data_IF_581746725132
#
_entry.id   IF_581746725132
#
_cell.length_a   1.000
_cell.length_b   1.000
_cell.length_c   1.000
_cell.angle_alpha   90.00
_cell.angle_beta   90.00
_cell.angle_gamma   90.00
#
_symmetry.space_group_name_H-M   'P 1'
#
loop_
_entity.id
_entity.type
_entity.pdbx_description
1 polymer ?
#
# COMPACT_ATOMS: atom_id res chain seq x y z
N UNK A 1 54.86 -46.14 7.31
CA UNK A 1 55.75 -47.20 6.39
C UNK A 1 55.02 -48.48 5.84
N UNK A 2 55.64 -48.59 4.65
CA UNK A 2 55.16 -49.63 3.34
C UNK A 2 53.51 -49.58 3.07
N UNK A 3 54.04 -49.38 1.44
CA UNK A 3 53.31 -49.59 0.41
C UNK A 3 53.25 -51.48 0.17
N UNK A 4 51.87 -51.17 -1.06
CA UNK A 4 52.07 -52.30 -1.88
C UNK A 4 50.67 -52.22 -2.89
N UNK A 5 50.72 -52.17 -3.63
CA UNK A 5 49.73 -52.25 -5.18
C UNK A 5 49.53 -53.24 -5.41
N UNK A 6 47.74 -54.03 -6.28
CA UNK A 6 47.86 -55.13 -7.01
C UNK A 6 46.77 -54.24 -8.07
N UNK A 7 46.68 -54.52 -9.24
CA UNK A 7 46.48 -54.44 -10.23
C UNK A 7 44.99 -54.73 -10.80
N UNK A 8 44.03 -54.55 -11.52
CA UNK A 8 43.18 -54.12 -12.44
C UNK A 8 42.48 -55.97 -13.11
N UNK A 9 41.18 -56.10 -12.74
CA UNK A 9 40.70 -56.62 -13.84
C UNK A 9 39.18 -55.83 -14.43
N UNK A 10 39.30 -55.12 -15.65
CA UNK A 10 38.17 -54.37 -16.28
C UNK A 10 36.85 -55.35 -16.52
N UNK A 11 35.84 -55.23 -16.00
CA UNK A 11 34.96 -55.93 -16.92
C UNK A 11 33.82 -54.83 -16.80
N UNK A 12 33.24 -54.54 -18.28
CA UNK A 12 32.40 -53.51 -18.20
C UNK A 12 30.96 -53.78 -18.50
N UNK A 13 30.14 -53.13 -17.72
CA UNK A 13 28.62 -53.20 -17.79
C UNK A 13 28.14 -51.71 -18.40
N UNK A 14 27.45 -51.62 -19.41
CA UNK A 14 26.85 -51.00 -20.08
C UNK A 14 25.95 -50.34 -19.32
N UNK A 15 25.89 -49.10 -18.27
CA UNK A 15 24.89 -48.43 -18.15
C UNK A 15 23.86 -47.65 -19.21
N UNK A 16 22.59 -48.37 -19.39
CA UNK A 16 21.69 -47.60 -20.13
C UNK A 16 21.33 -45.74 -19.31
N UNK A 17 21.59 -44.89 -19.98
CA UNK A 17 21.25 -43.24 -19.04
C UNK A 17 20.14 -43.38 -19.32
N UNK A 18 18.77 -43.77 -18.88
CA UNK A 18 17.36 -43.15 -19.49
C UNK A 18 17.63 -41.61 -18.73
N UNK A 19 17.75 -40.66 -19.89
CA UNK A 19 17.66 -39.28 -19.96
C UNK A 19 15.92 -39.02 -19.25
N UNK A 20 15.91 -38.82 -18.14
CA UNK A 20 14.41 -38.35 -17.42
C UNK A 20 14.65 -37.06 -17.84
N UNK A 21 13.90 -36.49 -18.70
CA UNK A 21 13.21 -35.08 -19.24
C UNK A 21 12.52 -34.81 -18.19
N UNK A 22 12.84 -34.02 -16.97
CA UNK A 22 12.21 -33.27 -16.29
C UNK A 22 11.43 -32.07 -16.80
N UNK A 23 9.95 -32.43 -17.13
CA UNK A 23 9.44 -31.32 -17.99
C UNK A 23 8.82 -30.45 -16.43
N UNK A 24 9.81 -29.28 -16.54
CA UNK A 24 9.17 -28.23 -15.27
C UNK A 24 7.71 -27.66 -16.41
N UNK A 25 6.13 -28.55 -15.97
CA UNK A 25 5.53 -27.81 -16.23
C UNK A 25 5.16 -26.56 -15.47
N UNK A 26 5.14 -25.14 -15.94
CA UNK A 26 4.51 -24.30 -15.07
C UNK A 26 3.08 -24.30 -15.33
N UNK A 27 2.80 -24.34 -14.35
CA UNK A 27 1.08 -24.14 -14.94
C UNK A 27 0.83 -22.98 -15.06
N UNK A 28 -0.24 -22.71 -15.95
CA UNK A 28 -0.54 -21.32 -16.30
C UNK A 28 -1.04 -20.43 -14.93
N UNK A 29 -0.13 -19.36 -14.48
CA UNK A 29 -1.35 -18.61 -12.98
C UNK A 29 -2.29 -17.72 -13.85
N UNK A 30 -3.84 -18.44 -13.61
CA UNK A 30 -5.12 -17.81 -13.81
C UNK A 30 -4.67 -16.23 -13.26
N UNK A 31 -5.09 -15.37 -13.77
CA UNK A 31 -5.56 -13.97 -13.59
C UNK A 31 -5.80 -14.10 -11.98
N UNK A 32 -6.46 -14.81 -11.57
CA UNK A 32 -6.99 -14.06 -10.30
C UNK A 32 -5.63 -14.65 -9.11
N UNK A 33 -5.06 -15.95 -9.58
CA UNK A 33 -3.99 -16.37 -9.02
C UNK A 33 -2.91 -15.25 -9.09
N UNK A 34 -2.69 -14.92 -10.53
CA UNK A 34 -1.76 -13.90 -10.22
C UNK A 34 -2.39 -12.60 -9.04
N UNK A 35 -3.64 -11.83 -9.56
CA UNK A 35 -3.87 -11.39 -8.60
C UNK A 35 -3.54 -11.27 -7.40
N UNK A 36 -3.84 -12.71 -6.58
CA UNK A 36 -3.86 -12.84 -5.48
C UNK A 36 -2.50 -13.32 -5.02
N UNK A 37 -1.33 -13.30 -5.44
CA UNK A 37 0.19 -13.43 -5.38
C UNK A 37 0.70 -12.00 -5.77
N UNK A 38 0.06 -11.28 -6.43
CA UNK A 38 0.29 -9.80 -6.77
C UNK A 38 0.11 -9.17 -5.19
N UNK A 39 -1.44 -9.41 -4.54
CA UNK A 39 -1.83 -8.44 -3.44
C UNK A 39 -1.09 -9.36 -2.25
N UNK A 40 -0.40 -10.35 -2.20
CA UNK A 40 0.24 -10.52 -1.37
C UNK A 40 1.63 -10.17 -1.36
N UNK A 41 2.26 -9.46 -2.30
CA UNK A 41 3.41 -9.04 -2.36
C UNK A 41 3.12 -7.51 -1.68
N UNK A 42 4.20 -6.97 -1.10
CA UNK A 42 4.30 -5.16 -0.26
C UNK A 42 3.83 -4.66 -1.45
N UNK A 43 3.02 -3.78 -0.61
CA UNK A 43 2.25 -3.05 -1.64
C UNK A 43 3.37 -1.91 -1.22
N UNK A 44 3.84 -1.35 -2.93
CA UNK A 44 5.36 -0.95 -2.36
C UNK A 44 5.19 1.08 -2.87
N UNK A 45 5.54 1.88 -2.77
CA UNK A 45 5.90 3.07 -3.26
C UNK A 45 6.40 3.10 -4.66
N UNK A 46 5.20 3.83 -4.77
CA UNK A 46 5.57 4.27 -6.52
C UNK A 46 6.18 5.93 -6.70
N UNK A 47 7.04 5.59 -7.53
CA UNK A 47 7.20 7.45 -7.54
C UNK A 47 6.25 7.94 -8.41
N UNK A 48 5.87 9.38 -8.55
CA UNK A 48 5.13 9.99 -9.33
C UNK A 48 5.97 10.82 -10.62
N UNK A 49 5.50 9.85 -11.99
CA UNK A 49 6.11 10.08 -13.19
C UNK A 49 5.15 10.46 -14.36
N UNK A 50 4.05 11.36 -13.75
CA UNK A 50 2.88 11.77 -14.47
C UNK A 50 1.94 11.23 -14.01
N UNK A 51 1.65 9.99 -13.38
CA UNK A 51 0.31 9.34 -13.17
C UNK A 51 -0.87 9.72 -12.24
N UNK A 52 -0.30 11.06 -11.66
CA UNK A 52 -0.80 11.67 -10.37
C UNK A 52 -0.73 13.29 -10.53
N UNK A 53 -1.22 14.40 -9.80
CA UNK A 53 -1.15 15.62 -9.25
C UNK A 53 0.15 15.97 -9.21
N UNK A 54 0.82 16.89 -9.50
CA UNK A 54 2.25 17.29 -9.74
C UNK A 54 2.38 17.38 -8.57
N UNK A 55 2.40 17.70 -7.51
CA UNK A 55 2.15 17.54 -5.96
C UNK A 55 2.43 16.36 -5.31
N UNK A 56 2.03 15.45 -5.75
CA UNK A 56 2.83 14.20 -5.34
C UNK A 56 4.07 13.74 -5.62
N UNK A 57 4.90 12.94 -4.83
CA UNK A 57 6.31 12.83 -4.78
C UNK A 57 6.17 11.33 -5.18
N UNK A 58 5.31 10.56 -4.13
CA UNK A 58 5.38 9.04 -4.18
C UNK A 58 3.56 8.74 -3.75
N UNK A 59 3.38 7.47 -4.29
CA UNK A 59 2.25 7.04 -3.80
C UNK A 59 2.24 5.14 -3.59
N UNK A 60 0.83 4.64 -2.70
CA UNK A 60 1.21 3.29 -2.10
C UNK A 60 -0.21 3.00 -1.98
N UNK A 61 -0.80 2.15 -2.54
CA UNK A 61 -2.01 1.65 -1.82
C UNK A 61 -2.25 0.96 -0.05
N UNK A 62 -3.28 1.54 0.55
CA UNK A 62 -3.19 1.12 1.51
C UNK A 62 -4.76 0.41 2.08
N UNK A 63 -5.12 -0.45 3.08
CA UNK A 63 -6.49 -0.35 3.84
C UNK A 63 -7.54 0.41 3.18
N UNK A 64 -7.16 1.75 3.63
CA UNK A 64 -8.28 2.84 3.28
C UNK A 64 -8.28 3.13 2.20
N UNK A 65 -7.25 3.44 0.99
CA UNK A 65 -7.38 4.20 -0.25
C UNK A 65 -6.27 4.06 -0.63
N UNK A 66 -5.82 5.34 -1.23
CA UNK A 66 -4.01 5.70 -1.90
C UNK A 66 -3.56 6.39 -0.67
N UNK A 67 -2.52 6.08 -0.40
CA UNK A 67 -1.89 7.41 0.31
C UNK A 67 -0.74 8.10 -0.42
N UNK A 68 -0.60 9.11 -0.32
CA UNK A 68 0.23 10.08 -1.33
C UNK A 68 0.88 10.73 -0.06
N UNK A 69 2.26 11.02 -0.81
CA UNK A 69 3.28 11.48 -0.08
C UNK A 69 3.66 12.77 -1.38
N UNK A 70 3.73 14.12 -0.70
CA UNK A 70 3.95 15.12 -1.43
C UNK A 70 4.79 15.65 -1.35
N UNK A 71 5.27 16.67 -2.43
CA UNK A 71 6.75 16.74 -2.56
C UNK A 71 7.24 17.76 -1.55
N UNK A 72 6.56 18.30 -0.63
CA UNK A 72 6.33 19.15 0.65
C UNK A 72 6.76 18.21 1.62
N UNK A 73 6.73 17.12 1.84
CA UNK A 73 6.24 15.88 2.61
C UNK A 73 5.09 15.87 3.40
N UNK A 74 4.15 16.21 2.83
CA UNK A 74 2.47 15.67 3.63
C UNK A 74 2.45 14.39 3.18
N UNK A 75 1.65 13.69 3.93
CA UNK A 75 0.92 12.80 3.99
C UNK A 75 -0.40 13.26 3.46
N UNK A 76 -1.13 12.79 2.57
CA UNK A 76 -2.62 12.70 1.89
C UNK A 76 -3.18 11.68 1.67
N UNK A 77 -4.18 10.87 2.55
CA UNK A 77 -4.86 9.65 2.75
C UNK A 77 -6.00 10.04 1.48
N UNK A 78 -6.03 9.51 0.49
CA UNK A 78 -7.41 9.40 -0.06
C UNK A 78 -8.61 8.22 -0.28
N UNK A 79 -9.34 8.71 0.31
CA UNK A 79 -10.37 7.64 0.57
C UNK A 79 -11.25 7.38 -0.45
N UNK A 80 -11.62 6.59 -1.06
CA UNK A 80 -13.22 6.44 -1.88
C UNK A 80 -14.46 6.67 -0.99
N UNK A 81 -14.90 7.09 -1.70
CA UNK A 81 -16.15 7.34 -1.64
C UNK A 81 -17.10 5.34 -1.01
N UNK A 82 -18.37 5.87 -0.46
CA UNK A 82 -18.69 4.60 0.03
C UNK A 82 -20.04 4.26 -1.31
N UNK A 83 -19.77 2.75 -1.68
CA UNK A 83 -20.99 2.28 -2.92
C UNK A 83 -22.47 3.05 -2.20
N UNK A 84 -23.31 3.57 -3.38
CA UNK A 84 -24.60 4.09 -2.86
C UNK A 84 -25.16 3.06 -3.59
N UNK A 85 -26.10 2.19 -2.59
CA UNK A 85 -27.17 0.99 -3.14
C UNK A 85 -28.12 1.83 -3.59
N UNK A 86 -28.27 2.14 -5.19
CA UNK A 86 -29.06 2.62 -6.17
C UNK A 86 -30.49 1.36 -5.97
N UNK A 87 -31.04 0.93 -5.42
CA UNK A 87 -31.74 -0.41 -5.14
C UNK A 87 -33.37 -0.33 -4.58
N UNK A 88 -33.57 0.65 -3.76
CA UNK A 88 -34.14 1.01 -2.76
C UNK A 88 -35.78 1.44 -3.50
N UNK A 89 -35.12 2.74 -4.27
CA UNK A 89 -36.64 3.77 -4.59
C UNK A 89 -37.16 3.29 -5.84
N UNK A 90 -36.79 3.00 -6.45
CA UNK A 90 -36.95 2.51 -8.07
C UNK A 90 -38.61 1.61 -7.91
N UNK A 91 -38.54 0.77 -6.55
CA UNK A 91 -39.54 0.08 -6.77
C UNK A 91 -40.64 0.37 -6.35
N UNK A 92 -40.94 1.44 -5.97
CA UNK A 92 -42.26 2.51 -5.58
C UNK A 92 -42.73 3.24 -6.22
N UNK A 93 -42.57 2.91 -7.52
CA UNK A 93 -43.18 3.69 -9.02
C UNK A 93 -43.58 2.59 -10.14
N UNK A 94 -43.19 1.92 -9.93
CA UNK A 94 -43.80 0.49 -10.76
C UNK A 94 -45.38 -0.09 -10.78
N UNK A 95 -45.84 0.15 -9.78
CA UNK A 95 -47.35 -0.31 -9.70
C UNK A 95 -48.34 0.80 -10.00
N UNK A 96 -48.08 1.29 -11.00
CA UNK A 96 -49.67 2.03 -11.51
C UNK A 96 -49.84 1.45 -12.94
N UNK A 97 -51.23 0.90 -13.35
CA UNK A 97 -51.81 0.03 -14.58
C UNK A 97 -51.40 -0.95 -15.34
N UNK A 98 -51.81 -2.13 -15.11
CA UNK A 98 -51.87 -3.08 -15.61
C UNK A 98 -53.42 -3.04 -16.53
N UNK A 99 -52.95 -2.89 -17.73
CA UNK A 99 -54.18 -3.03 -18.79
C UNK A 99 -53.49 -3.72 -20.60
N UNK A 100 -53.64 -5.06 -21.02
CA UNK A 100 -53.99 -5.66 -21.76
C UNK A 100 -52.84 -5.81 -22.92
N UNK A 101 -52.59 -6.50 -23.50
CA UNK A 101 -52.03 -7.59 -24.70
C UNK A 101 -51.19 -8.22 -25.04
N UNK A 102 -51.88 -9.83 -25.38
CA UNK A 102 -50.91 -10.96 -26.14
C UNK A 102 -50.86 -10.36 -27.21
N UNK A 103 -48.92 -10.91 -27.96
CA UNK A 103 -48.85 -10.73 -28.73
C UNK A 103 -47.43 -11.34 -28.30
N UNK A 104 -47.73 -12.43 -29.07
CA UNK A 104 -46.02 -14.08 -29.20
C UNK A 104 -45.10 -13.69 -30.30
N UNK A 105 -43.89 -13.90 -29.74
CA UNK A 105 -43.03 -14.46 -30.41
C UNK A 105 -41.98 -13.55 -31.21
N UNK A 106 -40.81 -13.30 -30.99
CA UNK A 106 -39.75 -13.33 -32.07
C UNK A 106 -38.06 -13.77 -31.22
N UNK A 107 -37.45 -14.91 -31.70
CA UNK A 107 -35.88 -15.87 -31.18
C UNK A 107 -35.25 -14.74 -31.50
N UNK A 108 -34.04 -14.35 -30.72
CA UNK A 108 -32.76 -13.97 -31.33
C UNK A 108 -32.80 -12.68 -30.68
N UNK A 109 -32.43 -12.39 -29.19
CA UNK A 109 -31.43 -11.49 -28.91
C UNK A 109 -31.13 -11.65 -27.78
N UNK A 110 -29.89 -12.41 -27.53
CA UNK A 110 -29.05 -11.75 -26.95
C UNK A 110 -28.71 -10.51 -26.82
N UNK A 111 -28.57 -9.68 -25.91
CA UNK A 111 -27.63 -9.14 -25.51
C UNK A 111 -27.15 -9.30 -24.33
N UNK A 112 -26.20 -10.22 -23.64
CA UNK A 112 -25.33 -10.49 -22.70
C UNK A 112 -24.71 -9.06 -22.89
N UNK A 113 -24.89 -7.86 -22.51
CA UNK A 113 -24.15 -6.63 -22.13
C UNK A 113 -24.61 -6.40 -21.19
N UNK A 114 -24.15 -7.28 -20.05
CA UNK A 114 -24.41 -6.48 -18.23
C UNK A 114 -22.80 -5.85 -18.56
N UNK A 115 -22.94 -4.47 -19.00
CA UNK A 115 -22.61 -3.26 -18.82
C UNK A 115 -22.50 -3.13 -16.83
N UNK A 116 -21.42 -3.69 -16.21
CA UNK A 116 -21.31 -3.04 -15.34
C UNK A 116 -21.69 -1.66 -14.81
N UNK A 117 -22.61 -1.25 -14.22
CA UNK A 117 -23.39 -0.24 -14.05
C UNK A 117 -22.23 0.50 -13.25
N UNK A 118 -21.53 1.58 -13.46
CA UNK A 118 -20.84 2.40 -12.59
C UNK A 118 -21.43 2.71 -11.30
N UNK A 119 -21.05 1.85 -10.20
CA UNK A 119 -21.55 1.96 -8.76
C UNK A 119 -21.32 3.12 -8.09
N UNK A 120 -22.82 3.90 -8.42
CA UNK A 120 -22.51 5.76 -8.09
C UNK A 120 -22.35 5.31 -6.28
N UNK A 121 -20.99 6.36 -5.93
CA UNK A 121 -20.74 6.74 -4.68
C UNK A 121 -20.34 7.98 -4.32
N UNK A 122 -20.51 7.86 -2.71
CA UNK A 122 -20.68 8.98 -1.76
C UNK A 122 -19.37 10.12 -2.84
N UNK A 123 -19.25 11.35 -2.70
CA UNK A 123 -17.70 11.84 -2.58
C UNK A 123 -16.95 11.27 -1.68
N UNK A 124 -16.14 11.41 -2.07
CA UNK A 124 -14.00 10.67 -1.54
C UNK A 124 -14.05 11.91 -0.42
N UNK A 125 -13.31 11.41 0.34
CA UNK A 125 -12.52 12.05 1.74
C UNK A 125 -11.21 11.82 1.62
N UNK A 126 -10.67 13.21 2.27
CA UNK A 126 -9.24 13.01 2.55
C UNK A 126 -8.69 13.56 3.72
N UNK A 127 -7.66 12.77 4.57
CA UNK A 127 -6.79 13.05 5.20
C UNK A 127 -5.64 13.36 4.97
N UNK A 128 -5.11 14.57 5.63
CA UNK A 128 -3.37 15.04 5.27
C UNK A 128 -2.91 15.20 6.92
N UNK A 129 -1.85 14.61 6.82
CA UNK A 129 -1.17 14.77 8.10
C UNK A 129 -0.24 15.73 7.86
N UNK A 130 0.54 16.91 8.37
CA UNK A 130 1.89 17.33 8.04
C UNK A 130 2.19 17.69 9.39
N UNK A 131 3.53 17.84 9.42
CA UNK A 131 4.70 17.51 10.56
C UNK A 131 4.46 18.91 10.71
N UNK A 132 4.47 19.08 12.22
CA UNK A 132 4.35 20.80 12.64
C UNK A 132 5.32 20.95 13.72
N UNK A 133 6.63 22.15 13.60
CA UNK A 133 6.65 22.56 14.98
C UNK A 133 6.00 23.09 16.22
N UNK A 134 6.48 23.21 17.08
CA UNK A 134 5.95 23.45 18.73
C UNK A 134 4.98 24.98 18.39
N UNK A 135 4.86 25.42 17.14
CA UNK A 135 3.85 26.57 17.28
C UNK A 135 2.75 26.06 16.51
N UNK A 136 2.84 24.59 15.81
CA UNK A 136 2.25 24.44 15.27
C UNK A 136 2.20 24.76 13.29
N UNK A 137 3.26 25.40 12.98
CA UNK A 137 3.52 25.88 11.46
C UNK A 137 3.73 24.35 10.82
N UNK A 138 3.16 24.24 9.90
CA UNK A 138 4.33 23.54 8.64
C UNK A 138 5.27 23.40 8.76
N UNK A 139 6.24 21.79 8.85
CA UNK A 139 7.75 21.87 8.10
C UNK A 139 7.44 20.91 7.10
N UNK A 140 8.35 21.83 6.16
CA UNK A 140 8.15 21.48 4.75
C UNK A 140 9.54 20.49 4.63
N UNK A 141 9.59 19.76 2.99
CA UNK A 141 10.78 19.32 2.89
C UNK A 141 12.54 20.42 2.87
N UNK A 142 11.68 21.71 2.78
CA UNK A 142 12.73 23.16 3.11
C UNK A 142 13.53 22.95 4.52
N UNK A 143 12.91 22.17 5.22
CA UNK A 143 13.68 22.07 6.83
C UNK A 143 14.38 20.67 6.71
N UNK A 144 13.88 20.05 5.98
CA UNK A 144 14.73 18.46 5.89
C UNK A 144 16.24 18.54 5.64
N UNK A 145 16.75 17.47 5.66
CA UNK A 145 18.64 17.46 5.40
C UNK A 145 18.08 16.66 3.86
N UNK A 146 17.37 16.40 3.30
CA UNK A 146 17.11 15.58 1.75
C UNK A 146 16.28 16.90 1.03
N UNK A 147 16.47 17.36 -0.49
CA UNK A 147 16.01 18.40 -1.01
C UNK A 147 14.31 17.32 -1.71
N UNK A 148 14.30 16.54 -1.53
CA UNK A 148 13.05 16.09 -2.24
C UNK A 148 12.90 14.86 -1.02
N UNK A 149 11.32 14.21 -1.12
CA UNK A 149 11.36 12.46 -0.92
C UNK A 149 12.31 11.32 -1.75
N UNK A 150 12.62 10.29 -1.05
CA UNK A 150 13.71 10.03 -1.86
C UNK A 150 13.19 8.42 -1.76
N UNK A 151 13.31 7.32 -2.76
CA UNK A 151 12.76 5.95 -2.55
C UNK A 151 14.06 5.47 -2.03
N UNK A 152 13.47 4.15 -0.84
CA UNK A 152 14.78 3.36 -0.69
C UNK A 152 14.67 2.12 -0.43
N UNK A 153 15.47 1.25 -0.39
CA UNK A 153 15.03 0.13 -1.22
C UNK A 153 14.52 -0.59 -2.01
N UNK A 154 14.91 -0.36 -3.30
CA UNK A 154 14.22 -0.78 -4.61
C UNK A 154 13.77 -2.11 -4.46
N UNK A 155 12.60 -2.57 -4.93
CA UNK A 155 11.86 -3.70 -5.05
C UNK A 155 12.11 -4.37 -6.60
N UNK A 156 12.45 -5.43 -6.85
CA UNK A 156 12.65 -6.56 -7.96
C UNK A 156 11.31 -5.66 -8.29
N UNK A 157 9.93 -5.92 -8.01
CA UNK A 157 8.78 -5.54 -8.72
C UNK A 157 8.67 -3.83 -9.46
N UNK A 158 8.45 -4.03 -10.49
CA UNK A 158 8.65 -2.75 -11.58
C UNK A 158 6.93 -2.70 -11.82
N UNK A 159 6.21 -1.49 -11.68
CA UNK A 159 4.84 -1.15 -12.37
C UNK A 159 4.72 0.04 -13.78
N UNK A 160 4.08 -0.53 -14.56
CA UNK A 160 3.31 0.26 -15.93
C UNK A 160 2.20 0.72 -15.34
N UNK A 161 2.20 2.24 -16.18
CA UNK A 161 0.60 3.00 -15.59
C UNK A 161 0.10 3.25 -17.56
N UNK A 162 -0.89 2.41 -17.97
CA UNK A 162 -1.78 3.28 -19.05
C UNK A 162 -2.47 4.37 -18.19
N UNK A 163 -1.73 5.83 -18.25
CA UNK A 163 -2.72 6.67 -18.67
C UNK A 163 -2.23 7.15 -19.79
N UNK A 164 -3.07 8.67 -19.69
CA UNK A 164 -2.75 9.14 -21.11
C UNK A 164 -1.38 9.83 -21.20
N UNK A 165 -0.75 9.80 -20.24
CA UNK A 165 1.20 9.35 -20.27
C UNK A 165 1.16 8.16 -20.10
N UNK A 166 1.23 7.63 -21.32
CA UNK A 166 2.44 5.98 -20.88
C UNK A 166 3.53 5.99 -20.17
N UNK A 167 3.54 5.31 -18.66
CA UNK A 167 4.75 5.32 -18.23
C UNK A 167 5.07 3.62 -17.96
N UNK A 168 6.16 3.30 -18.50
CA UNK A 168 6.79 1.82 -18.29
C UNK A 168 7.99 1.83 -17.29
N UNK A 169 7.88 0.54 -16.65
CA UNK A 169 9.34 0.15 -15.76
C UNK A 169 9.41 1.16 -14.99
N UNK A 170 8.67 0.92 -13.96
CA UNK A 170 8.84 2.50 -13.04
C UNK A 170 9.46 1.28 -11.97
N UNK A 171 10.62 1.83 -11.30
CA UNK A 171 11.35 1.52 -9.94
C UNK A 171 10.01 1.77 -9.11
N UNK A 172 10.24 0.42 -7.93
CA UNK A 172 8.98 0.85 -6.54
C UNK A 172 9.95 0.34 -5.54
N UNK A 173 9.42 0.86 -4.38
CA UNK A 173 9.88 0.71 -3.21
C UNK A 173 9.84 0.36 -1.94
N UNK A 174 10.83 -0.12 -1.48
CA UNK A 174 9.51 -0.16 0.10
C UNK A 174 9.86 0.51 1.47
N UNK A 175 10.32 1.57 0.69
CA UNK A 175 10.12 2.81 1.93
C UNK A 175 10.63 4.30 0.67
N UNK A 176 10.34 5.37 1.58
CA UNK A 176 10.25 6.50 1.23
C UNK A 176 11.50 7.11 2.16
N UNK A 177 12.09 8.12 1.97
CA UNK A 177 12.91 8.79 3.15
C UNK A 177 12.52 10.16 2.76
N UNK A 178 11.78 10.70 3.82
CA UNK A 178 11.77 12.61 4.34
C UNK A 178 13.03 13.47 4.71
N UNK A 179 14.26 12.26 4.86
CA UNK A 179 15.30 13.09 6.04
C UNK A 179 14.75 13.31 7.30
N UNK A 180 15.96 14.37 7.77
CA UNK A 180 15.96 14.69 8.94
C UNK A 180 14.73 15.71 8.87
N UNK A 181 13.58 15.80 9.83
CA UNK A 181 12.04 16.53 9.48
C UNK A 181 12.65 17.46 10.53
N UNK A 182 13.13 16.87 11.59
CA UNK A 182 13.35 18.21 13.07
C UNK A 182 15.13 17.84 13.07
N UNK A 183 15.09 18.30 13.91
CA UNK A 183 16.89 18.42 14.44
C UNK A 183 16.97 16.87 15.36
N UNK A 184 18.29 16.16 14.48
CA UNK A 184 18.18 15.11 14.87
C UNK A 184 17.01 14.14 14.79
N UNK A 185 16.06 13.83 14.29
CA UNK A 185 14.71 13.02 13.81
C UNK A 185 14.71 12.68 12.49
N UNK A 186 14.89 11.65 11.72
CA UNK A 186 14.84 11.03 10.70
C UNK A 186 13.43 10.53 10.60
N UNK A 187 13.04 10.92 9.66
CA UNK A 187 11.47 10.47 9.12
C UNK A 187 11.23 9.36 7.71
N UNK A 188 11.31 8.06 8.04
CA UNK A 188 11.01 7.20 6.67
C UNK A 188 9.44 6.73 7.11
N UNK A 189 9.16 6.30 5.77
CA UNK A 189 7.67 5.46 5.68
C UNK A 189 7.98 4.26 4.93
N UNK A 190 7.19 3.07 5.77
CA UNK A 190 7.87 1.75 4.88
C UNK A 190 6.20 1.52 4.91
N UNK A 191 6.42 0.71 3.36
CA UNK A 191 4.58 0.60 2.99
C UNK A 191 5.15 -1.06 3.07
N UNK A 192 4.46 -1.29 3.92
CA UNK A 192 3.78 -3.22 4.91
C UNK A 192 2.39 -3.83 4.07
N UNK A 193 2.67 -4.87 3.90
CA UNK A 193 0.96 -6.03 3.74
C UNK A 193 1.17 -6.38 4.95
N UNK A 194 -0.42 -6.75 5.73
CA UNK A 194 -0.65 -7.06 6.75
C UNK A 194 -1.75 -7.89 6.15
N UNK A 195 -2.37 -8.64 7.23
CA UNK A 195 -3.99 -9.49 6.87
C UNK A 195 -4.74 -8.80 6.25
N UNK A 196 -4.86 -7.63 6.73
CA UNK A 196 -6.23 -6.63 6.67
C UNK A 196 -5.94 -5.70 5.60
N UNK A 197 -4.41 -6.37 4.54
CA UNK A 197 -4.56 -5.34 3.40
C UNK A 197 -3.14 -4.59 3.78
N UNK A 198 -2.71 -3.26 2.79
CA UNK A 198 -1.58 -2.61 2.84
C UNK A 198 -1.91 -1.37 3.75
N UNK A 199 -0.76 -1.27 4.75
CA UNK A 199 -0.02 -0.54 5.56
C UNK A 199 0.54 0.88 5.45
N UNK A 200 1.17 1.71 6.19
CA UNK A 200 2.18 2.61 6.30
C UNK A 200 2.76 2.58 7.82
N UNK A 201 3.95 2.38 7.59
CA UNK A 201 4.48 2.55 8.92
C UNK A 201 5.25 3.85 8.71
N UNK A 202 4.89 5.13 10.03
CA UNK A 202 5.81 5.91 10.18
C UNK A 202 7.13 5.77 11.22
N UNK A 203 7.96 5.31 10.62
CA UNK A 203 9.70 5.81 11.41
C UNK A 203 10.15 6.78 11.65
N UNK A 204 10.34 6.87 13.02
CA UNK A 204 10.52 8.17 13.67
C UNK A 204 12.08 7.82 14.25
N UNK A 205 13.23 7.92 13.66
CA UNK A 205 14.50 7.85 14.50
C UNK A 205 15.33 8.87 15.09
N UNK A 206 14.76 8.96 16.64
CA UNK A 206 15.73 10.10 17.28
C UNK A 206 17.46 9.89 17.68
N UNK A 207 17.69 10.73 17.02
CA UNK A 207 19.70 10.71 17.32
C UNK A 207 19.62 11.23 18.72
N UNK A 208 20.87 10.44 18.91
CA UNK A 208 21.09 10.69 20.63
C UNK A 208 21.06 12.07 20.47
N UNK A 209 20.90 12.26 22.26
CA UNK A 209 20.44 13.37 22.69
C UNK A 209 19.57 14.51 21.84
N UNK A 210 18.73 14.30 21.11
CA UNK A 210 17.43 14.82 20.37
C UNK A 210 16.16 14.62 21.37
N UNK A 211 15.20 15.33 21.57
CA UNK A 211 14.27 15.23 22.32
C UNK A 211 13.41 15.13 21.41
N UNK A 212 11.94 13.86 21.40
CA UNK A 212 11.36 13.11 20.85
C UNK A 212 10.23 13.62 20.88
N UNK A 213 9.60 14.48 22.07
CA UNK A 213 8.78 15.78 22.15
C UNK A 213 9.03 17.19 21.14
N UNK A 214 9.75 16.85 20.18
CA UNK A 214 9.70 17.58 19.01
C UNK A 214 8.58 17.35 17.91
N UNK A 215 8.55 16.07 18.21
CA UNK A 215 7.22 15.42 17.13
C UNK A 215 6.26 15.53 17.06
N UNK A 216 5.42 16.51 16.40
CA UNK A 216 4.31 16.87 16.33
C UNK A 216 3.76 16.91 14.64
N UNK A 217 2.31 16.41 14.70
CA UNK A 217 1.46 16.14 13.50
C UNK A 217 0.26 16.35 13.52
N UNK A 218 -0.15 17.56 12.57
CA UNK A 218 -1.19 17.47 12.62
C UNK A 218 -1.93 16.80 11.56
N UNK A 219 -3.21 16.55 11.74
CA UNK A 219 -4.19 15.81 11.12
C UNK A 219 -5.18 16.81 10.75
N UNK A 220 -5.59 17.32 9.29
CA UNK A 220 -6.66 18.12 8.87
C UNK A 220 -7.50 16.40 7.93
N UNK A 221 -9.00 17.43 7.74
CA UNK A 221 -9.41 16.09 7.08
C UNK A 221 -10.67 15.49 8.25
N UNK A 222 -10.45 15.19 9.44
CA UNK A 222 -11.19 14.64 10.25
C UNK A 222 -12.08 15.67 11.13
N UNK A 223 -12.94 15.23 11.20
CA UNK A 223 -14.45 15.75 11.72
C UNK A 223 -13.89 15.52 13.41
N UNK A 224 -13.41 14.80 13.81
CA UNK A 224 -13.23 14.32 15.48
C UNK A 224 -12.08 13.51 15.56
N UNK A 225 -11.64 13.81 16.25
CA UNK A 225 -10.44 13.02 16.57
C UNK A 225 -10.91 12.32 18.22
N UNK A 226 -10.24 11.03 18.62
CA UNK A 226 -10.20 10.65 19.58
C UNK A 226 -9.55 9.41 20.09
N UNK A 227 -8.73 9.08 21.06
CA UNK A 227 -7.67 7.86 21.59
C UNK A 227 -8.63 6.89 22.16
N UNK A 228 -8.75 5.77 21.42
CA UNK A 228 -9.41 5.08 21.99
C UNK A 228 -8.83 3.90 22.79
N UNK A 229 -9.53 2.81 23.73
CA UNK A 229 -8.96 1.88 25.02
C UNK A 229 -7.68 1.37 24.25
N UNK A 230 -7.21 1.24 23.28
CA UNK A 230 -6.06 0.20 22.79
C UNK A 230 -4.76 1.60 22.71
N UNK A 231 -4.99 2.98 22.37
CA UNK A 231 -4.48 4.03 22.31
C UNK A 231 -3.90 3.89 20.70
N UNK A 232 -5.28 3.60 20.12
CA UNK A 232 -5.68 3.87 18.66
C UNK A 232 -5.94 5.29 18.29
N UNK A 233 -5.24 6.32 17.52
CA UNK A 233 -6.22 7.00 17.59
C UNK A 233 -6.78 7.28 16.14
N UNK A 234 -8.27 7.80 16.36
CA UNK A 234 -9.62 7.38 15.57
C UNK A 234 -10.02 8.84 14.93
N UNK A 235 -9.82 8.56 14.13
CA UNK A 235 -10.33 10.15 12.79
C UNK A 235 -11.69 9.82 12.47
N UNK A 236 -12.50 10.36 12.86
CA UNK A 236 -13.62 10.26 12.17
C UNK A 236 -14.17 11.32 11.07
N UNK A 237 -14.67 10.58 9.95
CA UNK A 237 -14.89 11.13 8.55
C UNK A 237 -16.30 11.16 8.18
N UNK A 238 -16.49 11.61 7.14
CA UNK A 238 -18.04 11.31 6.25
C UNK A 238 -18.42 10.08 6.12
N UNK A 239 -17.06 9.52 5.66
CA UNK A 239 -17.02 8.22 5.38
C UNK A 239 -16.82 7.20 6.49
N UNK A 240 -16.53 7.50 7.65
CA UNK A 240 -16.57 6.31 8.44
C UNK A 240 -15.09 6.95 9.37
N UNK A 241 -14.98 5.91 9.98
CA UNK A 241 -13.78 5.95 11.09
C UNK A 241 -12.75 5.32 10.53
N UNK A 242 -11.03 6.25 10.78
CA UNK A 242 -10.20 5.83 9.89
C UNK A 242 -9.25 5.42 11.21
N UNK A 243 -8.88 4.41 11.78
CA UNK A 243 -7.99 4.14 12.51
C UNK A 243 -6.79 3.81 12.60
N UNK A 244 -5.74 4.87 13.00
CA UNK A 244 -4.25 5.07 12.93
C UNK A 244 -3.68 3.80 14.79
N UNK A 245 -3.04 3.15 14.18
CA UNK A 245 -1.98 1.82 15.30
C UNK A 245 -1.52 2.63 16.63
N UNK A 246 -1.44 2.31 17.81
CA UNK A 246 -0.75 3.26 18.81
C UNK A 246 0.74 3.03 18.27
N UNK A 247 1.32 4.29 19.23
CA UNK A 247 2.54 3.83 18.27
C UNK A 247 3.66 3.05 19.27
N UNK A 248 4.45 2.92 19.17
CA UNK A 248 5.53 1.90 19.24
C UNK A 248 6.91 2.53 19.55
N UNK A 249 7.23 2.88 20.93
CA UNK A 249 8.92 3.26 20.99
C UNK A 249 9.61 2.23 21.49
N UNK A 250 11.29 2.39 20.90
CA UNK A 250 12.02 1.71 22.04
C UNK A 250 13.08 1.91 21.28
N UNK A 251 14.42 2.06 22.43
CA UNK A 251 16.21 2.19 22.21
C UNK A 251 16.14 0.85 22.15
N UNK A 252 17.95 0.51 21.70
CA UNK A 252 18.82 0.10 21.42
C UNK A 252 19.63 -0.28 22.87
N UNK A 253 20.23 -0.86 23.69
CA UNK A 253 21.32 -1.09 24.60
C UNK A 253 22.00 -1.17 23.95
N UNK A 254 23.08 -1.21 25.03
CA UNK A 254 24.97 -1.61 24.34
C UNK A 254 24.90 -2.73 23.96
N UNK A 255 24.13 -4.13 24.13
CA UNK A 255 23.94 -5.11 23.89
C UNK A 255 23.11 -5.36 22.48
N UNK A 256 22.79 -4.60 21.80
CA UNK A 256 22.19 -4.38 20.95
C UNK A 256 20.40 -4.76 20.81
N UNK A 257 20.21 -5.11 22.09
CA UNK A 257 18.52 -5.22 22.21
C UNK A 257 17.77 -4.35 22.70
N UNK A 258 16.30 -4.45 22.00
CA UNK A 258 15.38 -3.03 21.90
C UNK A 258 14.56 -3.51 23.48
N UNK A 259 14.51 -1.91 24.00
CA UNK A 259 14.41 -2.11 25.43
C UNK A 259 13.08 -0.95 24.92
N UNK A 260 11.72 -1.31 25.15
CA UNK A 260 10.59 -0.91 24.70
C UNK A 260 10.76 0.58 26.05
N UNK A 261 10.06 1.71 25.69
CA UNK A 261 9.88 3.21 26.38
C UNK A 261 8.39 3.18 25.43
N UNK A 262 7.95 3.91 26.98
CA UNK A 262 6.48 4.65 26.68
C UNK A 262 6.80 5.57 25.79
N UNK A 263 4.66 5.35 25.05
CA UNK A 263 5.02 6.12 24.23
C UNK A 263 3.19 6.23 24.04
N UNK A 264 2.68 7.62 23.56
CA UNK A 264 1.18 7.43 23.24
C UNK A 264 1.40 8.66 22.57
N UNK A 265 0.01 9.10 21.81
CA UNK A 265 0.04 10.09 20.98
C UNK A 265 -0.74 11.72 21.95
#
# INVERSE_FOLDING_TARGET
MSIKIQRSLIVGAAILVAANSVSATTAPTTLAAAQQKLAAMSVPFVPNAGQWDSRAAFATQTFAGTLFVTKEGELVYSLPGKPIDVGADSAALGNRATVGGDLAALPGREPSDAKSSPTSRTPGWALTETLVDAKGHPRSMRQSTLKAPAGYRPMEGKVSYATTQHTENLNTYERVNLGDMYPGINVQLRATHTKAGGNVEKIFTVAPNHDPKQIQIKLAGAQKLEINDKGELIAHTGNGPVAFTAPIAFQENDQGERVTVDVAY
#
